data_IF_673151243409
#
_entry.id   IF_673151243409
#
_cell.length_a   1.000
_cell.length_b   1.000
_cell.length_c   1.000
_cell.angle_alpha   90.00
_cell.angle_beta   90.00
_cell.angle_gamma   90.00
#
_symmetry.space_group_name_H-M   'P 1'
#
loop_
_entity.id
_entity.type
_entity.pdbx_description
1 polymer ?
#
# COMPACT_ATOMS: atom_id res chain seq x y z
N UNK A 1 4.66 3.48 14.96
CA UNK A 1 4.26 2.97 13.87
C UNK A 1 4.80 3.33 12.60
N UNK A 2 4.17 4.70 12.50
CA UNK A 2 4.32 5.31 10.98
C UNK A 2 5.47 5.76 10.88
N UNK A 3 6.36 6.06 11.97
CA UNK A 3 7.75 6.80 11.78
C UNK A 3 8.26 5.11 11.61
N UNK A 4 8.16 4.00 12.32
CA UNK A 4 9.01 2.88 12.13
C UNK A 4 8.78 2.38 10.61
N UNK A 5 7.46 2.26 10.18
CA UNK A 5 7.29 2.43 9.02
C UNK A 5 8.00 3.05 7.58
N UNK A 6 8.05 4.19 8.22
CA UNK A 6 8.84 5.39 6.70
C UNK A 6 9.87 5.10 6.61
N UNK A 7 10.73 4.58 8.16
CA UNK A 7 11.96 4.63 8.35
C UNK A 7 12.51 3.25 7.66
N UNK A 8 11.96 1.99 7.56
CA UNK A 8 12.31 0.98 7.26
C UNK A 8 12.07 0.65 5.76
N UNK A 9 10.84 1.54 5.22
CA UNK A 9 10.71 1.55 3.62
C UNK A 9 11.86 2.76 3.13
N UNK A 10 12.14 3.66 4.08
CA UNK A 10 13.28 4.33 3.70
C UNK A 10 14.74 3.75 3.07
N UNK A 11 14.87 2.53 4.42
CA UNK A 11 16.05 1.62 4.28
C UNK A 11 16.66 0.90 3.55
N UNK A 12 15.00 0.34 3.32
CA UNK A 12 14.89 -1.34 2.32
C UNK A 12 13.96 -0.80 0.90
N UNK A 13 13.37 -0.34 0.65
CA UNK A 13 12.54 -0.42 -0.41
C UNK A 13 13.45 0.25 -1.73
N UNK A 14 13.14 0.05 -2.31
CA UNK A 14 13.35 0.63 -3.74
C UNK A 14 12.21 1.24 -4.18
N UNK A 15 11.19 1.34 -4.12
CA UNK A 15 10.02 1.67 -4.38
C UNK A 15 9.08 1.84 -3.58
N UNK A 16 8.28 2.31 -2.90
CA UNK A 16 7.28 2.68 -2.02
C UNK A 16 5.45 2.98 -1.94
N UNK A 17 4.80 2.40 -2.24
CA UNK A 17 3.53 3.51 -2.37
C UNK A 17 2.76 3.20 -0.72
N UNK A 18 2.16 4.10 -0.55
CA UNK A 18 1.67 4.14 0.86
C UNK A 18 0.30 4.57 0.62
N UNK A 19 -0.69 4.06 1.13
CA UNK A 19 -1.90 3.61 1.67
C UNK A 19 -2.66 3.45 2.64
N UNK A 20 -3.50 3.36 2.65
CA UNK A 20 -5.09 2.91 3.54
C UNK A 20 -4.66 1.83 3.88
N UNK A 21 -4.88 1.51 5.01
CA UNK A 21 -4.99 0.75 6.31
C UNK A 21 -5.66 0.67 7.46
N UNK A 22 -6.98 0.56 7.48
CA UNK A 22 -7.95 1.10 8.64
C UNK A 22 -7.63 2.77 9.31
N UNK A 23 -8.23 3.44 8.47
CA UNK A 23 -7.34 4.80 9.05
C UNK A 23 -8.80 5.49 10.12
N UNK A 24 -9.76 4.46 10.22
CA UNK A 24 -10.26 4.75 10.98
C UNK A 24 -11.06 6.38 11.36
N UNK A 25 -11.01 7.00 12.32
CA UNK A 25 -11.22 8.60 12.33
C UNK A 25 -10.37 9.50 11.85
N UNK A 26 -9.26 8.68 11.56
CA UNK A 26 -8.25 10.01 10.91
C UNK A 26 -8.15 10.06 9.33
N UNK A 27 -7.79 11.45 8.98
CA UNK A 27 -7.82 11.64 7.54
C UNK A 27 -6.13 10.68 6.96
N UNK A 28 -7.17 10.31 5.90
CA UNK A 28 -5.98 9.13 5.32
C UNK A 28 -5.02 10.40 4.55
N UNK A 29 -4.87 11.29 4.23
CA UNK A 29 -4.03 11.93 4.01
C UNK A 29 -3.22 12.71 5.06
N UNK A 30 -3.36 12.69 5.80
CA UNK A 30 -2.72 12.80 6.96
C UNK A 30 -1.93 11.95 7.58
N UNK A 31 -2.26 10.49 7.34
CA UNK A 31 -1.75 9.52 8.21
C UNK A 31 -0.27 8.99 7.04
N UNK A 32 -0.91 9.42 5.22
CA UNK A 32 -0.05 9.27 4.60
C UNK A 32 1.30 9.89 4.18
N UNK A 33 0.83 11.63 4.94
CA UNK A 33 2.17 12.38 5.03
C UNK A 33 2.84 11.99 6.03
N UNK A 34 2.70 11.72 7.56
CA UNK A 34 3.13 11.32 8.78
C UNK A 34 4.38 10.35 7.81
N UNK A 35 3.69 9.04 7.26
CA UNK A 35 4.79 8.08 7.14
C UNK A 35 5.38 8.83 5.91
N UNK A 36 5.22 9.49 4.67
CA UNK A 36 5.92 9.79 3.73
C UNK A 36 6.76 10.98 4.48
N UNK A 37 6.58 11.22 6.00
CA UNK A 37 8.03 12.80 5.91
C UNK A 37 9.38 11.58 6.90
N UNK A 38 8.84 10.94 7.00
CA UNK A 38 10.25 9.77 7.75
C UNK A 38 10.49 9.13 6.25
N UNK A 39 10.93 9.51 4.45
CA UNK A 39 11.03 8.86 4.00
C UNK A 39 11.75 9.93 3.50
N UNK A 40 13.46 9.79 3.06
CA UNK A 40 14.09 10.83 2.90
C UNK A 40 14.22 11.19 1.33
N UNK A 41 13.96 9.61 0.44
CA UNK A 41 14.35 9.85 -1.00
C UNK A 41 12.93 9.75 -1.62
N UNK A 42 11.90 11.03 -1.25
CA UNK A 42 10.81 10.80 -1.65
C UNK A 42 10.49 10.99 -3.17
N UNK A 43 11.16 10.56 -4.47
CA UNK A 43 11.39 10.19 -5.35
C UNK A 43 11.22 9.26 -5.46
N UNK A 44 11.25 7.84 -4.88
CA UNK A 44 10.99 6.34 -4.63
C UNK A 44 9.22 6.26 -3.86
N UNK A 45 9.06 7.43 -3.38
CA UNK A 45 7.36 7.10 -3.05
C UNK A 45 6.74 7.53 -3.23
N UNK A 46 5.38 7.25 -3.25
CA UNK A 46 4.11 7.80 -3.87
C UNK A 46 2.72 7.47 -2.87
N UNK A 47 1.78 8.47 -3.04
CA UNK A 47 0.48 8.33 -1.72
C UNK A 47 -0.67 7.76 -3.09
N UNK A 48 -1.24 6.45 -2.50
CA UNK A 48 -2.24 6.25 -3.44
C UNK A 48 -3.31 5.29 -1.88
N UNK A 49 -4.36 6.46 -2.04
CA UNK A 49 -5.09 6.42 -0.73
C UNK A 49 -6.11 5.10 -1.07
N UNK A 50 -6.22 5.01 -1.84
CA UNK A 50 -7.40 3.88 -2.42
C UNK A 50 -6.37 2.61 -2.42
N UNK A 51 -6.46 1.34 -1.70
CA UNK A 51 -5.66 0.41 -1.55
C UNK A 51 -5.42 -0.59 -2.86
N UNK A 52 -7.63 -0.47 -3.32
CA UNK A 52 -7.12 -1.57 -4.51
C UNK A 52 -6.20 -1.01 -5.62
N UNK A 53 -6.44 0.73 -5.74
CA UNK A 53 -5.42 1.24 -6.54
C UNK A 53 -3.94 1.21 -6.46
N UNK A 54 -3.55 1.30 -5.15
CA UNK A 54 -2.64 0.98 -4.44
C UNK A 54 -1.57 -0.07 -5.06
N UNK A 55 -2.36 -1.07 -4.70
CA UNK A 55 -1.80 -2.71 -4.91
C UNK A 55 -1.81 -3.30 -5.91
N UNK A 56 -2.53 -1.93 -7.11
CA UNK A 56 -2.74 -2.82 -8.18
C UNK A 56 -1.25 -2.17 -8.98
N UNK A 57 -1.29 -0.50 -8.47
CA UNK A 57 -0.13 0.21 -9.26
C UNK A 57 1.38 -0.61 -8.86
N UNK A 58 1.58 -1.13 -7.50
CA UNK A 58 2.79 -1.46 -7.35
C UNK A 58 2.79 -2.97 -8.36
N UNK A 59 1.93 -3.44 -8.05
CA UNK A 59 1.99 -4.82 -9.21
C UNK A 59 2.36 -4.84 -10.31
N UNK A 60 1.56 -3.69 -11.29
CA UNK A 60 2.14 -3.05 -12.80
C UNK A 60 3.42 -2.46 -12.64
N UNK A 61 3.65 -2.17 -11.36
CA UNK A 61 5.04 -1.75 -11.50
C UNK A 61 6.71 -2.54 -11.26
N UNK A 62 6.01 -4.10 -10.55
CA UNK A 62 6.73 -5.35 -10.82
C UNK A 62 6.88 -6.05 -11.83
N UNK A 63 5.79 -6.09 -12.27
CA UNK A 63 5.61 -6.55 -13.64
C UNK A 63 6.64 -6.10 -14.84
N UNK A 64 7.19 -5.52 -14.45
CA UNK A 64 8.20 -4.66 -15.63
C UNK A 64 9.67 -5.17 -15.51
N UNK A 65 9.41 -5.72 -14.09
CA UNK A 65 10.91 -6.01 -13.12
C UNK A 65 11.15 -7.50 -13.55
N UNK A 66 12.72 -7.73 -13.50
CA UNK A 66 12.94 -9.50 -13.26
C UNK A 66 13.03 -9.80 -11.93
N UNK A 67 13.41 -9.48 -11.07
CA UNK A 67 14.02 -9.81 -9.99
C UNK A 67 12.82 -8.89 -8.68
N UNK A 68 11.80 -8.89 -8.97
CA UNK A 68 10.73 -8.26 -7.80
C UNK A 68 10.67 -8.99 -6.76
N UNK A 69 10.67 -8.26 -5.51
CA UNK A 69 10.29 -8.54 -4.20
C UNK A 69 8.92 -8.04 -3.93
N UNK A 70 8.28 -8.32 -3.97
CA UNK A 70 6.47 -7.57 -3.18
C UNK A 70 6.05 -7.61 -1.70
N UNK A 71 6.21 -6.99 -0.67
CA UNK A 71 6.01 -6.43 0.71
C UNK A 71 4.53 -5.98 0.91
N UNK A 72 3.57 -6.62 0.81
CA UNK A 72 2.35 -6.46 1.31
C UNK A 72 2.58 -6.04 2.67
N UNK A 73 1.87 -5.07 3.16
CA UNK A 73 1.80 -4.59 4.79
C UNK A 73 0.74 -4.59 5.36
N UNK A 74 -0.09 -5.45 6.15
CA UNK A 74 -1.49 -5.36 6.60
C UNK A 74 -2.07 -6.06 5.92
N UNK A 75 -3.39 -5.76 5.21
CA UNK A 75 -4.29 -5.89 4.10
C UNK A 75 -4.65 -7.24 4.28
N UNK A 76 -4.49 -8.39 5.06
CA UNK A 76 -5.06 -9.66 5.43
C UNK A 76 -6.49 -9.65 5.98
N UNK A 77 -7.08 -8.53 6.65
CA UNK A 77 -8.42 -8.44 6.83
C UNK A 77 -9.37 -8.16 5.40
N UNK A 78 -10.26 -8.94 5.56
CA UNK A 78 -11.99 -8.95 4.29
C UNK A 78 -12.34 -7.62 4.94
N UNK A 79 -12.08 -6.56 5.26
CA UNK A 79 -12.97 -5.06 5.91
C UNK A 79 -12.07 -4.09 5.90
N UNK A 80 -12.46 -2.62 5.62
CA UNK A 80 -11.80 -1.48 6.11
C UNK A 80 -12.33 -0.94 6.90
N UNK A 81 -11.45 -0.14 7.67
CA UNK A 81 -12.14 0.90 9.01
C UNK A 81 -11.88 2.06 8.42
N UNK A 82 -13.39 2.84 8.05
CA UNK A 82 -13.27 4.25 7.70
C UNK A 82 -14.01 5.22 8.51
N UNK A 83 -13.76 6.27 9.37
CA UNK A 83 -14.32 6.97 10.02
C UNK A 83 -15.03 5.76 11.40
N UNK A 84 -15.79 5.40 11.71
CA UNK A 84 -16.95 4.64 12.69
C UNK A 84 -17.34 3.59 11.93
N UNK A 85 -17.03 3.41 10.87
CA UNK A 85 -18.48 2.29 10.24
C UNK A 85 -16.90 1.08 9.89
N UNK A 86 -17.42 -0.24 9.17
CA UNK A 86 -16.52 -1.09 8.70
C UNK A 86 -17.13 -1.29 7.34
N UNK A 87 -16.41 -1.35 6.53
CA UNK A 87 -16.74 -1.59 4.85
C UNK A 87 -16.20 -3.16 4.65
N UNK A 88 -16.94 -3.97 3.78
CA UNK A 88 -16.18 -5.18 3.25
C UNK A 88 -15.04 -4.02 2.58
N UNK A 89 -14.11 -5.07 2.05
CA UNK A 89 -12.99 -5.36 1.79
C UNK A 89 -11.90 -6.25 0.94
N UNK A 90 -11.42 -6.21 -0.40
CA UNK A 90 -10.61 -7.31 -0.57
C UNK A 90 -9.41 -7.24 0.60
N UNK A 91 -8.87 -8.57 0.41
CA UNK A 91 -8.17 -8.74 1.23
C UNK A 91 -6.59 -8.71 0.38
N UNK A 92 -5.48 -8.62 0.66
CA UNK A 92 -4.44 -8.60 -0.16
C UNK A 92 -4.04 -9.30 -1.58
N UNK A 93 -4.11 -10.60 -0.65
CA UNK A 93 -4.43 -11.57 -1.83
C UNK A 93 -5.55 -11.89 -2.61
N UNK A 94 -6.56 -11.35 -2.08
CA UNK A 94 -7.67 -11.45 -3.53
C UNK A 94 -7.48 -10.36 -4.52
N UNK A 95 -6.44 -9.11 -3.83
CA UNK A 95 -6.25 -7.86 -4.68
C UNK A 95 -4.97 -8.67 -5.62
N UNK A 96 -3.88 -9.52 -5.29
CA UNK A 96 -3.21 -10.32 -5.95
C UNK A 96 -3.59 -10.76 -6.94
N UNK A 97 -4.66 -12.10 -6.10
CA UNK A 97 -5.49 -12.85 -7.58
C UNK A 97 -6.47 -12.17 -8.63
N UNK A 98 -6.62 -11.36 -8.62
CA UNK A 98 -7.31 -10.78 -9.41
C UNK A 98 -6.44 -9.89 -10.31
N UNK A 99 -5.39 -9.39 -9.66
CA UNK A 99 -4.42 -8.80 -10.65
C UNK A 99 -3.53 -9.74 -12.07
N UNK A 100 -3.48 -11.13 -10.84
CA UNK A 100 -3.19 -12.39 -11.84
C UNK A 100 -3.71 -12.93 -13.08
N UNK A 101 -4.86 -12.89 -12.64
CA UNK A 101 -6.08 -13.34 -13.66
C UNK A 101 -6.28 -12.72 -15.14
N UNK A 102 -6.19 -10.86 -14.97
CA UNK A 102 -5.87 -10.53 -15.92
C UNK A 102 -4.72 -10.36 -17.04
N UNK A 103 -3.55 -10.48 -16.20
CA UNK A 103 -2.47 -11.11 -16.86
C UNK A 103 -2.11 -12.18 -18.01
N UNK A 104 -2.61 -13.13 -17.45
CA UNK A 104 -2.63 -14.96 -17.23
C UNK A 104 -3.47 -15.50 -17.77
N UNK A 105 -4.56 -14.57 -19.07
CA UNK A 105 -5.64 -14.94 -19.85
C UNK A 105 -5.12 -15.36 -21.08
#
# INVERSE_FOLDING_TARGET
RRKEAGEIAEKYADFVVITELDPGMEDINKICGEILSYIDHKEKAEIITDRDTAVYTALKKAEGMENCVLVLAGGSDAYMKRGNKVYPSDTDGERVQKFLKKICK
#
